data_IF_602213920738
#
_entry.id   IF_602213920738
#
_cell.length_a   1.000
_cell.length_b   1.000
_cell.length_c   1.000
_cell.angle_alpha   90.00
_cell.angle_beta   90.00
_cell.angle_gamma   90.00
#
_symmetry.space_group_name_H-M   'P 1'
#
loop_
_entity.id
_entity.type
_entity.pdbx_description
1 polymer ?
#
# COMPACT_ATOMS: atom_id res chain seq x y z
N UNK A 1 6.45 -8.35 -17.19
CA UNK A 1 5.26 -7.29 -17.15
C UNK A 1 5.89 -5.65 -16.83
N UNK A 2 5.67 -4.97 -17.51
CA UNK A 2 5.80 -3.72 -17.16
C UNK A 2 5.36 -3.08 -16.33
N UNK A 3 5.74 -1.87 -15.59
CA UNK A 3 5.09 -1.21 -14.37
C UNK A 3 4.48 -0.02 -15.04
N UNK A 4 2.87 -0.47 -15.24
CA UNK A 4 2.02 0.78 -16.59
C UNK A 4 2.11 2.20 -15.48
N UNK A 5 2.04 3.23 -16.20
CA UNK A 5 1.95 4.78 -15.45
C UNK A 5 0.97 4.59 -14.19
N UNK A 6 -0.14 4.23 -14.48
CA UNK A 6 -1.44 3.87 -13.25
C UNK A 6 -0.96 3.14 -12.06
N UNK A 7 -0.08 2.20 -12.17
CA UNK A 7 0.58 1.43 -11.34
C UNK A 7 2.01 2.17 -10.22
N UNK A 8 2.66 3.04 -11.43
CA UNK A 8 3.46 3.52 -10.73
C UNK A 8 2.98 4.62 -9.97
N UNK A 9 1.49 5.23 -9.54
CA UNK A 9 1.16 6.57 -9.53
C UNK A 9 0.36 5.73 -8.33
N UNK A 10 0.08 4.66 -7.97
CA UNK A 10 -0.19 3.98 -6.86
C UNK A 10 0.98 3.71 -6.22
N UNK A 11 1.97 3.23 -6.66
CA UNK A 11 2.99 2.65 -6.03
C UNK A 11 3.45 3.83 -5.28
N UNK A 12 3.64 5.06 -5.97
CA UNK A 12 4.56 6.48 -5.57
C UNK A 12 3.38 6.84 -4.59
N UNK A 13 2.17 6.38 -3.92
CA UNK A 13 1.31 7.33 -3.14
C UNK A 13 1.63 6.40 -2.08
N UNK A 14 1.04 5.09 -1.96
CA UNK A 14 1.82 4.38 -1.15
C UNK A 14 3.33 4.73 -0.26
N UNK A 15 3.95 4.90 -1.00
CA UNK A 15 5.71 5.14 -0.99
C UNK A 15 5.57 6.64 0.04
N UNK A 16 5.29 7.73 -0.20
CA UNK A 16 4.70 8.88 0.20
C UNK A 16 3.86 8.65 1.26
N UNK A 17 2.62 8.07 1.84
CA UNK A 17 2.21 7.74 2.78
C UNK A 17 2.50 7.19 4.26
N UNK A 18 3.99 5.98 3.21
CA UNK A 18 4.74 5.34 4.35
C UNK A 18 5.73 6.40 4.87
N UNK A 19 6.41 7.47 3.95
CA UNK A 19 7.56 7.78 4.47
C UNK A 19 7.08 9.00 5.46
N UNK A 20 5.83 9.69 5.34
CA UNK A 20 4.92 10.39 6.25
C UNK A 20 4.86 10.01 7.23
N UNK A 21 4.60 9.03 7.34
CA UNK A 21 3.46 8.37 8.85
C UNK A 21 4.75 7.17 9.50
N UNK A 22 5.87 6.86 8.65
CA UNK A 22 6.41 5.42 9.00
C UNK A 22 5.96 4.44 9.51
N UNK A 23 5.02 4.07 9.00
CA UNK A 23 3.64 3.26 9.59
C UNK A 23 3.52 2.41 8.28
N UNK A 24 2.81 1.06 8.28
CA UNK A 24 2.15 0.74 7.34
C UNK A 24 0.59 1.27 6.82
N UNK A 25 0.56 1.43 5.75
CA UNK A 25 -0.93 1.88 4.90
C UNK A 25 -1.77 1.07 4.58
N UNK A 26 -2.83 1.32 5.38
CA UNK A 26 -3.98 0.80 4.83
C UNK A 26 -4.53 1.42 3.45
N UNK A 27 -5.14 0.10 2.58
CA UNK A 27 -6.13 0.22 1.60
C UNK A 27 -6.62 1.60 0.93
N UNK A 28 -7.39 1.63 2.19
CA UNK A 28 -8.62 2.71 1.98
C UNK A 28 -8.41 3.96 2.54
N UNK A 29 -7.11 4.20 2.90
CA UNK A 29 -5.92 5.64 2.94
C UNK A 29 -5.66 5.91 1.68
N UNK A 30 -5.16 4.40 0.67
CA UNK A 30 -4.61 5.16 -0.54
C UNK A 30 -5.84 5.07 -1.78
N UNK A 31 -6.76 4.32 -1.43
CA UNK A 31 -8.20 4.78 -2.49
C UNK A 31 -8.99 5.86 -1.93
N UNK A 32 -8.71 6.88 -0.52
CA UNK A 32 -9.21 8.20 -0.95
C UNK A 32 -7.91 9.02 -1.28
N UNK A 33 -6.71 8.99 -1.21
CA UNK A 33 -5.70 9.85 -1.58
C UNK A 33 -5.41 9.73 -2.91
N UNK A 34 -6.46 8.59 -3.67
CA UNK A 34 -5.94 8.74 -5.35
C UNK A 34 -7.76 8.86 -5.78
N UNK A 35 -8.87 9.47 -5.07
CA UNK A 35 -10.28 9.41 -5.64
C UNK A 35 -10.72 8.30 -5.78
N UNK A 36 -10.32 6.85 -5.51
CA UNK A 36 -10.67 5.70 -6.19
C UNK A 36 -11.86 5.18 -5.06
N UNK A 37 -12.72 4.04 -5.45
CA UNK A 37 -13.16 2.72 -4.71
C UNK A 37 -12.07 1.93 -4.08
N UNK A 38 -12.46 2.09 -3.06
CA UNK A 38 -11.80 0.37 -2.14
C UNK A 38 -11.46 -0.57 -2.57
N UNK A 39 -12.14 -1.00 -3.48
CA UNK A 39 -12.16 -2.37 -4.26
C UNK A 39 -10.96 -2.15 -5.35
N UNK A 40 -11.15 -0.85 -6.04
CA UNK A 40 -10.05 -0.33 -6.99
C UNK A 40 -8.54 -0.66 -6.42
N UNK A 41 -8.24 -0.10 -5.06
CA UNK A 41 -6.95 0.46 -4.68
C UNK A 41 -6.70 -1.27 -3.74
N UNK A 42 -7.71 -1.70 -3.18
CA UNK A 42 -7.68 -3.14 -2.80
C UNK A 42 -6.75 -4.33 -4.37
N UNK A 43 -7.47 -4.14 -5.78
CA UNK A 43 -7.12 -4.89 -6.81
C UNK A 43 -5.62 -4.32 -7.48
N UNK A 44 -5.00 -3.25 -7.34
CA UNK A 44 -4.12 -2.01 -7.97
C UNK A 44 -2.87 -3.04 -6.86
N UNK A 45 -3.15 -3.04 -5.07
CA UNK A 45 -2.12 -3.02 -4.20
C UNK A 45 -1.58 -4.71 -4.16
N UNK A 46 -2.77 -5.70 -4.69
CA UNK A 46 -2.28 -6.76 -5.03
C UNK A 46 -1.60 -7.08 -6.12
N UNK A 47 -1.66 -6.17 -7.30
CA UNK A 47 -1.19 -6.41 -8.49
C UNK A 47 0.58 -5.92 -8.36
N UNK A 48 0.66 -4.87 -7.64
CA UNK A 48 1.97 -4.43 -6.94
C UNK A 48 2.55 -5.57 -5.89
N UNK A 49 1.81 -6.19 -4.72
CA UNK A 49 2.28 -7.32 -4.57
C UNK A 49 2.78 -8.55 -5.14
N UNK A 50 2.01 -8.84 -6.29
CA UNK A 50 2.47 -9.98 -7.33
C UNK A 50 3.93 -9.36 -7.66
N UNK A 51 4.15 -8.63 -8.08
CA UNK A 51 5.13 -8.01 -8.85
C UNK A 51 6.42 -7.30 -8.00
N UNK A 52 5.94 -7.12 -6.61
CA UNK A 52 7.16 -7.62 -5.49
C UNK A 52 7.86 -5.96 -5.28
N UNK A 53 7.10 -5.19 -5.30
CA UNK A 53 6.59 -4.30 -4.97
C UNK A 53 6.05 -3.37 -3.64
N UNK A 54 5.13 -4.25 -3.36
CA UNK A 54 4.55 -4.58 -1.39
C UNK A 54 4.34 -5.51 -1.49
N UNK A 55 4.53 -5.13 0.07
CA UNK A 55 3.85 -6.60 0.92
C UNK A 55 2.99 -6.33 1.97
N UNK A 56 2.21 -7.23 2.60
CA UNK A 56 1.04 -7.11 2.87
C UNK A 56 1.29 -8.16 4.29
N UNK A 57 0.59 -6.94 5.67
CA UNK A 57 0.88 -7.20 6.75
C UNK A 57 -0.55 -7.30 7.40
N UNK A 58 -1.26 -8.53 8.07
CA UNK A 58 -2.10 -8.67 8.97
C UNK A 58 -2.10 -8.02 10.37
N UNK A 59 -2.33 -6.76 10.63
CA UNK A 59 -2.32 -6.51 11.86
C UNK A 59 -3.30 -6.70 12.60
N UNK A 60 -3.95 -7.57 13.99
CA UNK A 60 -4.59 -7.72 14.76
C UNK A 60 -4.40 -6.05 15.49
N UNK A 61 -5.43 -5.47 15.51
CA UNK A 61 -5.55 -4.02 16.40
C UNK A 61 -5.60 -4.86 17.65
N UNK A 62 -4.64 -5.15 18.76
CA UNK A 62 -4.47 -5.34 20.07
C UNK A 62 -5.23 -4.44 21.16
N UNK A 63 -5.45 -3.25 20.31
CA UNK A 63 -5.92 -1.96 21.02
C UNK A 63 -7.54 -1.55 21.08
N UNK A 64 -8.35 -2.70 20.18
CA UNK A 64 -9.91 -2.66 19.97
C UNK A 64 -10.19 -3.59 20.90
N UNK A 65 -11.20 -3.61 22.17
CA UNK A 65 -11.50 -4.69 22.33
C UNK A 65 -12.96 -5.51 21.94
N UNK A 66 -12.68 -5.64 20.58
CA UNK A 66 -13.54 -6.27 19.50
C UNK A 66 -12.57 -7.36 18.73
N UNK A 67 -12.19 -8.66 19.04
CA UNK A 67 -11.83 -9.83 17.95
C UNK A 67 -12.69 -9.64 16.81
N UNK A 68 -12.34 -9.34 15.89
CA UNK A 68 -12.67 -9.93 14.59
C UNK A 68 -12.34 -9.07 13.66
N UNK A 69 -11.69 -7.54 12.88
CA UNK A 69 -11.15 -6.94 12.09
C UNK A 69 -10.23 -7.15 12.16
N UNK A 70 -9.08 -8.06 11.41
CA UNK A 70 -8.02 -8.18 10.97
C UNK A 70 -7.58 -6.63 9.76
N UNK A 71 -6.73 -6.04 10.05
CA UNK A 71 -6.54 -4.83 9.45
C UNK A 71 -5.89 -4.86 8.28
N UNK A 72 -5.73 -4.81 7.11
CA UNK A 72 -4.93 -5.01 5.76
C UNK A 72 -4.32 -4.09 5.72
N UNK A 73 -2.96 -4.05 5.88
CA UNK A 73 -1.67 -2.96 5.77
C UNK A 73 -0.41 -3.79 4.94
N UNK A 74 0.00 -2.44 3.97
CA UNK A 74 0.65 -2.72 2.95
C UNK A 74 2.29 -1.81 3.57
N UNK A 75 3.14 -2.54 2.67
CA UNK A 75 4.50 -1.24 3.20
C UNK A 75 5.54 -1.82 1.83
N UNK A 76 5.79 -0.51 1.68
CA UNK A 76 6.47 -0.73 0.49
C UNK A 76 8.15 -1.64 0.52
N UNK A 77 8.56 -2.35 -0.40
CA UNK A 77 9.45 -3.20 -0.11
C UNK A 77 10.78 -2.73 -0.54
N UNK A 78 12.48 -2.67 -0.71
CA UNK A 78 13.36 -2.16 -1.07
C UNK A 78 13.20 -1.98 -2.50
N UNK A 79 12.51 -2.74 -3.10
CA UNK A 79 12.69 -2.69 -4.82
C UNK A 79 11.98 -1.77 -4.67
N UNK A 80 10.45 -1.33 -4.41
CA UNK A 80 9.88 -0.25 -4.14
C UNK A 80 10.67 1.39 -4.17
N UNK A 81 11.37 1.50 -2.90
CA UNK A 81 11.82 2.58 -2.77
C UNK A 81 13.02 2.77 -4.06
N UNK A 82 13.54 1.75 -4.46
CA UNK A 82 14.74 2.16 -5.09
C UNK A 82 14.32 2.60 -6.47
N UNK A 83 12.92 2.23 -6.85
CA UNK A 83 12.41 2.47 -8.16
C UNK A 83 12.45 4.30 -8.40
N UNK A 84 12.24 4.79 -6.90
CA UNK A 84 11.65 5.84 -6.53
C UNK A 84 12.85 6.85 -5.97
N UNK A 85 14.15 6.50 -5.57
CA UNK A 85 15.14 7.23 -5.23
C UNK A 85 16.14 7.50 -6.56
N UNK A 86 16.03 7.91 -7.49
CA UNK A 86 16.72 8.69 -8.21
C UNK A 86 17.09 10.02 -7.37
N UNK A 87 18.07 9.81 -6.99
CA UNK A 87 18.76 11.33 -6.75
C UNK A 87 19.97 11.47 -7.68
#
# INVERSE_FOLDING_TARGET
MALTQRRKEFLLKIIKLYEATNYPVHYVTVAQSLGVSKWTAYDMLRELIKAGYLTMSYSVSRQERSPGRSMVLFLPTTKALNLFQTK
#
